data_IF_617793578770
#
_entry.id   IF_617793578770
#
_cell.length_a   1.000
_cell.length_b   1.000
_cell.length_c   1.000
_cell.angle_alpha   90.00
_cell.angle_beta   90.00
_cell.angle_gamma   90.00
#
_symmetry.space_group_name_H-M   'P 1'
#
loop_
_entity.id
_entity.type
_entity.pdbx_description
1 polymer ?
#
# COMPACT_ATOMS: atom_id res chain seq x y z
N UNK A 1 38.78 -15.51 27.08
CA UNK A 1 38.04 -16.42 25.92
C UNK A 1 37.02 -16.33 26.07
N UNK A 2 35.89 -16.50 26.97
CA UNK A 2 34.39 -16.55 27.15
C UNK A 2 33.90 -15.46 26.84
N UNK A 3 34.21 -14.16 27.06
CA UNK A 3 33.25 -12.99 26.95
C UNK A 3 33.52 -12.32 25.09
N UNK A 4 35.16 -12.77 24.60
CA UNK A 4 34.78 -12.74 23.11
C UNK A 4 34.02 -13.37 22.11
N UNK A 5 33.97 -14.76 22.72
CA UNK A 5 32.56 -15.73 22.09
C UNK A 5 31.17 -15.05 22.39
N UNK A 6 30.57 -14.69 23.17
CA UNK A 6 29.69 -14.00 24.01
C UNK A 6 29.52 -12.58 22.78
N UNK A 7 30.50 -12.04 22.40
CA UNK A 7 30.84 -10.64 21.41
C UNK A 7 30.67 -10.63 20.51
N UNK A 8 30.98 -11.99 19.60
CA UNK A 8 31.05 -12.30 18.34
C UNK A 8 30.04 -12.83 18.20
N UNK A 9 29.01 -13.84 19.03
CA UNK A 9 27.80 -14.41 18.84
C UNK A 9 26.82 -13.37 19.16
N UNK A 10 26.85 -12.16 19.69
CA UNK A 10 25.76 -10.96 19.45
C UNK A 10 26.25 -10.62 18.47
N UNK A 11 27.70 -10.09 17.90
CA UNK A 11 27.49 -9.35 16.58
C UNK A 11 27.15 -10.36 15.19
N UNK A 12 27.51 -11.53 14.96
CA UNK A 12 26.83 -12.67 14.27
C UNK A 12 24.99 -12.05 14.14
N UNK A 13 24.26 -12.52 15.60
CA UNK A 13 23.09 -12.30 15.97
C UNK A 13 22.17 -10.77 15.05
N UNK A 14 23.30 -9.60 15.43
CA UNK A 14 22.66 -8.41 14.44
C UNK A 14 23.08 -8.40 13.29
N UNK A 15 23.76 -9.00 12.74
CA UNK A 15 24.41 -9.17 11.53
C UNK A 15 23.47 -9.50 10.21
N UNK A 16 22.47 -10.67 11.18
CA UNK A 16 21.53 -11.49 11.02
C UNK A 16 20.07 -10.59 10.38
N UNK A 17 20.14 -9.65 11.43
CA UNK A 17 18.89 -9.22 11.32
C UNK A 17 18.27 -8.25 10.88
N UNK A 18 19.22 -7.96 9.74
CA UNK A 18 19.61 -7.07 8.69
C UNK A 18 18.55 -7.16 7.56
N UNK A 19 18.96 -8.82 6.84
CA UNK A 19 18.48 -9.37 5.79
C UNK A 19 16.84 -9.28 5.29
N UNK A 20 15.98 -9.11 6.52
CA UNK A 20 14.77 -9.30 6.37
C UNK A 20 13.50 -7.57 5.84
N UNK A 21 14.15 -6.81 5.31
CA UNK A 21 13.33 -5.90 5.10
C UNK A 21 13.41 -5.92 3.61
N UNK A 22 12.85 -6.16 2.99
CA UNK A 22 12.63 -6.71 1.30
C UNK A 22 11.50 -5.22 1.35
N UNK A 23 12.16 -4.65 0.73
CA UNK A 23 11.26 -2.46 1.12
C UNK A 23 10.30 -3.26 -0.79
N UNK A 24 8.99 -3.88 -0.69
CA UNK A 24 8.27 -3.86 -1.40
C UNK A 24 8.39 -2.49 -2.39
N UNK A 25 8.61 -2.60 -3.86
CA UNK A 25 8.65 -1.90 -4.31
C UNK A 25 7.79 -0.73 -4.91
N UNK A 26 6.53 -1.16 -4.37
CA UNK A 26 5.28 -0.28 -3.81
C UNK A 26 4.95 -0.08 -2.42
N UNK A 27 4.43 1.18 -1.92
CA UNK A 27 3.82 1.19 -0.47
C UNK A 27 2.53 2.29 -0.89
N UNK A 28 2.29 1.75 -0.03
CA UNK A 28 0.17 2.49 0.09
C UNK A 28 0.45 2.96 1.60
N UNK A 29 0.30 3.98 1.46
CA UNK A 29 0.05 4.55 3.05
C UNK A 29 -1.38 5.04 3.32
N UNK A 30 -1.88 5.35 4.32
CA UNK A 30 -3.35 5.35 4.38
C UNK A 30 -3.30 5.74 5.86
N UNK A 31 -4.22 7.44 5.69
CA UNK A 31 -4.22 8.03 7.22
C UNK A 31 -4.61 7.66 8.21
N UNK A 32 -5.96 7.11 7.79
CA UNK A 32 -6.60 6.14 8.91
C UNK A 32 -7.50 4.98 8.33
N UNK A 33 -7.70 3.76 8.91
CA UNK A 33 -8.47 2.59 8.81
C UNK A 33 -9.79 2.44 8.69
N UNK A 34 -10.60 3.30 9.32
CA UNK A 34 -11.98 3.39 10.00
C UNK A 34 -12.63 4.96 9.33
N UNK A 35 -13.50 4.83 8.77
CA UNK A 35 -14.40 5.95 8.06
C UNK A 35 -15.97 5.88 8.46
N UNK A 36 -16.76 6.77 8.54
CA UNK A 36 -17.86 6.90 8.19
C UNK A 36 -18.81 7.33 7.42
N UNK A 37 -19.55 6.88 6.56
CA UNK A 37 -20.76 6.74 5.52
C UNK A 37 -20.46 8.36 5.02
N UNK A 38 -20.28 8.30 3.97
CA UNK A 38 -19.90 9.20 2.88
C UNK A 38 -18.93 10.42 3.31
N UNK A 39 -17.31 9.95 3.99
CA UNK A 39 -16.49 10.64 4.44
C UNK A 39 -15.55 10.33 3.00
N UNK A 40 -14.27 11.31 2.84
CA UNK A 40 -13.47 11.46 1.67
C UNK A 40 -12.27 9.70 2.09
N UNK A 41 -12.05 9.14 1.04
CA UNK A 41 -11.27 8.18 1.75
C UNK A 41 -9.80 8.83 0.93
N UNK A 42 -8.17 8.85 1.56
CA UNK A 42 -7.42 9.05 1.02
C UNK A 42 -6.20 8.04 1.06
N UNK A 43 -5.25 8.29 0.49
CA UNK A 43 -4.18 7.45 0.40
C UNK A 43 -3.29 8.02 -0.73
N UNK A 44 -1.65 7.94 -0.06
CA UNK A 44 -0.41 8.33 -0.82
C UNK A 44 0.16 6.94 -1.03
N UNK A 45 0.65 6.79 -2.19
CA UNK A 45 1.20 5.75 -3.06
C UNK A 45 2.70 6.21 -3.26
N UNK A 46 3.55 5.22 -2.99
CA UNK A 46 5.07 5.53 -3.56
C UNK A 46 5.83 4.50 -3.95
N UNK A 47 6.37 4.43 -4.82
CA UNK A 47 6.92 3.56 -5.69
C UNK A 47 8.14 4.04 -6.81
N UNK A 48 8.96 2.74 -6.82
CA UNK A 48 10.01 2.88 -7.84
C UNK A 48 9.34 2.35 -9.53
N UNK A 49 8.35 3.51 -9.75
CA UNK A 49 7.40 3.17 -10.69
C UNK A 49 8.45 2.84 -12.27
N UNK A 50 8.32 2.35 -12.84
CA UNK A 50 8.94 1.87 -13.96
C UNK A 50 7.83 3.22 -15.53
N UNK A 51 6.51 2.86 -15.06
CA UNK A 51 5.40 3.72 -15.74
C UNK A 51 4.47 4.25 -14.59
N UNK A 52 4.39 5.53 -14.97
CA UNK A 52 3.33 6.09 -14.42
C UNK A 52 2.28 5.14 -14.02
N UNK A 53 1.77 5.62 -12.83
CA UNK A 53 0.21 4.80 -12.66
C UNK A 53 -1.30 5.66 -13.07
N UNK A 54 -1.93 4.65 -13.26
CA UNK A 54 -2.85 4.79 -14.50
C UNK A 54 -4.06 4.77 -13.61
N UNK A 55 -5.18 5.76 -13.82
CA UNK A 55 -6.32 4.96 -13.67
C UNK A 55 -7.23 3.47 -13.50
N UNK A 56 -6.80 3.17 -14.41
CA UNK A 56 -6.45 1.67 -14.73
C UNK A 56 -5.65 0.51 -13.58
N UNK A 57 -5.01 1.26 -12.89
CA UNK A 57 -4.24 0.53 -11.91
C UNK A 57 -5.11 0.37 -11.00
N UNK A 58 -5.76 1.50 -10.38
CA UNK A 58 -6.75 1.58 -9.10
C UNK A 58 -8.41 1.12 -8.82
N UNK A 59 -7.99 0.26 -8.00
CA UNK A 59 -9.14 -0.24 -8.04
C UNK A 59 -9.74 -0.42 -6.05
N UNK A 60 -11.18 -0.55 -5.95
CA UNK A 60 -11.83 -0.53 -4.97
C UNK A 60 -12.60 -2.01 -4.49
N UNK A 61 -12.73 -2.50 -3.45
CA UNK A 61 -13.49 -3.73 -3.51
C UNK A 61 -14.02 -3.70 -2.24
N UNK A 62 -15.64 -4.57 -1.85
CA UNK A 62 -16.11 -4.08 -0.39
C UNK A 62 -16.28 -5.92 -0.84
N UNK A 63 -15.78 -6.74 0.35
CA UNK A 63 -15.70 -7.90 0.69
C UNK A 63 -15.46 -8.36 -0.26
N UNK A 64 -14.21 -8.18 -1.10
CA UNK A 64 -13.54 -9.18 -2.23
C UNK A 64 -14.55 -8.77 -3.46
N UNK A 65 -15.50 -8.12 -3.37
CA UNK A 65 -16.13 -8.06 -4.88
C UNK A 65 -15.83 -6.20 -5.24
N UNK A 66 -15.20 -5.83 -6.64
CA UNK A 66 -14.90 -4.60 -6.79
C UNK A 66 -16.24 -3.85 -6.70
N UNK A 67 -15.82 -2.35 -6.65
CA UNK A 67 -16.69 -1.24 -6.46
C UNK A 67 -16.36 -0.39 -7.10
N UNK A 68 -17.10 -0.19 -8.15
CA UNK A 68 -16.14 1.64 -8.74
C UNK A 68 -16.58 2.64 -8.20
N UNK A 69 -15.88 3.42 -7.94
CA UNK A 69 -15.71 4.34 -6.82
C UNK A 69 -15.47 5.72 -8.08
N UNK A 70 -16.10 6.75 -7.97
CA UNK A 70 -15.22 8.06 -8.47
C UNK A 70 -14.36 8.57 -7.64
N UNK A 71 -12.86 8.56 -8.16
CA UNK A 71 -11.77 8.60 -7.48
C UNK A 71 -10.76 9.69 -8.23
N UNK A 72 -9.71 10.33 -7.92
CA UNK A 72 -8.65 11.04 -8.25
C UNK A 72 -7.26 10.86 -8.33
N UNK A 73 -6.76 10.44 -8.87
CA UNK A 73 -5.73 10.16 -9.06
C UNK A 73 -4.54 11.72 -9.68
N UNK A 74 -3.75 12.11 -8.35
CA UNK A 74 -2.80 13.24 -8.77
C UNK A 74 -1.45 12.67 -8.37
N UNK A 75 -0.79 13.37 -9.35
CA UNK A 75 0.82 12.71 -9.51
C UNK A 75 1.27 14.11 -8.75
N UNK A 76 2.16 13.70 -7.64
CA UNK A 76 2.65 14.64 -6.68
C UNK A 76 4.47 14.94 -7.18
N UNK A 77 4.55 13.39 -7.22
CA UNK A 77 5.99 13.41 -8.33
C UNK A 77 6.49 12.63 -8.64
N UNK A 78 7.55 12.46 -9.20
CA UNK A 78 8.15 11.01 -9.81
C UNK A 78 7.60 10.30 -8.78
N UNK A 79 6.96 9.03 -9.07
CA UNK A 79 7.05 7.87 -7.98
C UNK A 79 6.23 8.40 -7.23
N UNK A 80 5.73 9.03 -6.80
CA UNK A 80 4.18 9.86 -5.69
C UNK A 80 3.24 10.19 -6.31
N UNK A 81 2.37 9.25 -5.67
CA UNK A 81 0.98 9.86 -6.36
C UNK A 81 -0.13 9.96 -4.97
N UNK A 82 -1.38 10.92 -4.93
CA UNK A 82 -1.96 10.73 -4.40
C UNK A 82 -3.67 9.90 -4.96
N UNK A 83 -4.02 9.26 -4.05
CA UNK A 83 -5.48 9.11 -4.62
C UNK A 83 -6.80 9.96 -3.44
N UNK A 84 -7.30 10.13 -3.66
CA UNK A 84 -9.18 10.37 -2.91
C UNK A 84 -10.29 9.97 -3.54
N UNK A 85 -11.38 9.62 -2.86
CA UNK A 85 -12.56 9.06 -3.27
C UNK A 85 -13.29 9.44 -2.17
N UNK A 86 -14.44 10.10 -3.01
CA UNK A 86 -16.06 9.85 -2.14
C UNK A 86 -16.75 8.47 -1.60
N UNK A 87 -16.34 8.09 -0.54
CA UNK A 87 -16.61 6.88 0.01
C UNK A 87 -18.27 6.86 0.12
N UNK A 88 -18.96 5.73 -0.11
CA UNK A 88 -20.66 5.49 -0.27
C UNK A 88 -21.33 6.47 1.16
N UNK A 89 -22.35 6.68 0.75
CA UNK A 89 -23.17 7.29 2.14
C UNK A 89 -24.76 5.90 2.87
N UNK A 90 -24.54 5.00 1.61
CA UNK A 90 -25.32 3.87 2.38
C UNK A 90 -24.92 3.10 3.18
N UNK A 91 -25.97 3.07 3.86
CA UNK A 91 -25.79 1.86 5.32
C UNK A 91 -25.47 0.85 5.04
N UNK A 92 -25.90 0.25 3.63
CA UNK A 92 -25.48 -0.92 2.86
C UNK A 92 -23.85 -1.43 2.68
N UNK A 93 -23.59 0.00 2.54
CA UNK A 93 -21.93 0.05 1.95
C UNK A 93 -21.21 -0.35 3.22
N UNK A 94 -21.65 -0.21 4.67
CA UNK A 94 -21.06 -0.65 5.92
C UNK A 94 -20.43 -1.80 5.79
N UNK A 95 -19.19 -1.61 6.74
CA UNK A 95 -18.20 -3.24 5.73
C UNK A 95 -16.46 -3.20 6.09
N UNK A 96 -16.26 -4.15 5.47
CA UNK A 96 -14.97 -4.11 4.93
C UNK A 96 -14.17 -3.60 3.80
N UNK A 97 -13.50 -3.33 3.59
CA UNK A 97 -12.78 -2.47 2.12
C UNK A 97 -11.56 -2.75 1.67
N UNK A 98 -11.56 -2.45 0.86
CA UNK A 98 -10.05 -2.78 0.49
C UNK A 98 -9.48 -1.47 -0.99
N UNK A 99 -8.45 -1.14 -1.32
CA UNK A 99 -7.98 -0.08 -1.85
C UNK A 99 -6.81 -0.91 -2.22
N UNK A 100 -6.96 -1.10 -3.90
CA UNK A 100 -5.78 -2.21 -4.45
C UNK A 100 -4.98 -0.77 -5.25
N UNK A 101 -4.09 -1.28 -5.94
CA UNK A 101 -2.68 -1.13 -6.84
C UNK A 101 -2.35 -2.19 -7.39
N UNK A 102 -3.41 -2.48 -8.74
CA UNK A 102 -3.08 -3.89 -9.47
C UNK A 102 -2.51 -3.22 -10.86
N UNK A 103 -1.42 -4.35 -10.88
CA UNK A 103 -0.77 -4.48 -12.58
C UNK A 103 0.32 -3.41 -12.85
N UNK A 104 0.68 -2.77 -11.69
CA UNK A 104 2.05 -1.26 -11.87
C UNK A 104 3.11 -2.16 -12.05
N UNK A 105 3.56 -1.82 -12.87
CA UNK A 105 5.15 -1.98 -13.16
C UNK A 105 6.03 -0.85 -12.50
N UNK A 106 6.91 -1.87 -12.15
CA UNK A 106 7.33 -1.21 -10.69
C UNK A 106 9.18 -2.34 -11.19
N UNK A 107 10.57 -1.34 -10.71
CA UNK A 107 11.70 -1.96 -10.60
C UNK A 107 12.18 -2.16 -9.10
N UNK A 108 12.32 -3.26 -8.89
CA UNK A 108 12.74 -3.96 -7.54
C UNK A 108 13.81 -5.02 -7.82
N UNK A 109 15.24 -4.57 -7.56
CA UNK A 109 16.78 -5.07 -7.55
C UNK A 109 16.84 -5.19 -8.97
N UNK A 110 17.00 -4.06 -9.45
CA UNK A 110 16.94 -4.47 -11.08
C UNK A 110 15.98 -5.05 -12.49
N UNK A 111 14.82 -5.59 -11.53
CA UNK A 111 13.46 -6.65 -12.08
C UNK A 111 12.70 -5.69 -12.31
N UNK A 112 12.03 -5.79 -13.57
CA UNK A 112 10.87 -4.88 -13.90
C UNK A 112 9.51 -6.42 -13.17
N UNK A 113 9.01 -5.60 -12.37
CA UNK A 113 7.46 -6.54 -11.88
C UNK A 113 6.82 -6.00 -12.19
N UNK A 114 5.63 -6.81 -12.63
CA UNK A 114 3.79 -6.36 -12.71
C UNK A 114 3.55 -6.89 -11.14
N UNK A 115 3.04 -5.62 -9.95
CA UNK A 115 2.62 -6.07 -8.54
C UNK A 115 1.27 -5.56 -8.71
N UNK A 116 0.82 -6.40 -7.10
CA UNK A 116 -0.30 -5.73 -6.63
C UNK A 116 0.18 -5.59 -5.28
N UNK A 117 -0.80 -4.67 -5.04
CA UNK A 117 -0.34 -3.97 -3.35
C UNK A 117 -1.83 -3.65 -2.71
N UNK A 118 -2.23 -3.52 -1.61
CA UNK A 118 -3.49 -3.35 -1.14
C UNK A 118 -3.62 -2.91 0.56
N UNK A 119 -4.18 -1.47 0.36
CA UNK A 119 -4.84 -1.60 2.07
C UNK A 119 -5.86 -1.70 2.25
N UNK A 120 -6.11 -1.92 3.25
CA UNK A 120 -7.59 -1.96 3.87
C UNK A 120 -8.49 -1.20 5.14
N UNK A 121 -9.61 -1.14 4.61
CA UNK A 121 -10.03 -0.07 5.66
C UNK A 121 -10.90 -0.68 6.05
N UNK A 122 -12.23 0.22 6.82
CA UNK A 122 -13.72 0.07 7.29
C UNK A 122 -14.70 0.85 6.89
N UNK A 123 -15.66 0.89 6.64
CA UNK A 123 -16.55 1.75 6.70
C UNK A 123 -17.54 1.85 8.05
N UNK A 124 -17.63 2.46 8.85
CA UNK A 124 -18.72 1.91 10.30
C UNK A 124 -19.91 3.29 10.44
N UNK A 125 -20.58 2.62 11.20
CA UNK A 125 -21.63 3.73 11.59
C UNK A 125 -21.12 5.10 13.40
#
# INVERSE_FOLDING_TARGET
MKKVFLFLFFMACFILSFQLASADCVNITIPKTVYFPGETFQAEISGNFSQDLAYSNIYFFKDGVERPLFFNLTTISKGKYFVYAELPSSQADIGSWSFEIQNALCTENKILKSITSQANFSIIK
#
